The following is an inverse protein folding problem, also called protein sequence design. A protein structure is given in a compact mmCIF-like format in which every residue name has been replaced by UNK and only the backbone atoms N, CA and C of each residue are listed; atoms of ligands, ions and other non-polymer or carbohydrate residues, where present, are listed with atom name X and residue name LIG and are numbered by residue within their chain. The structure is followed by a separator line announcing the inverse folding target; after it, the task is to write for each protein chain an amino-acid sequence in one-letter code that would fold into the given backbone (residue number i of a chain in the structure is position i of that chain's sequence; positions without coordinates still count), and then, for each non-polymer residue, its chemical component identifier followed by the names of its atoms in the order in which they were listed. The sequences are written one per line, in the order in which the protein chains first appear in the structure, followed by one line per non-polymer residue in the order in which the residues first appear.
data_IF_762632563415
#
_entry.id   IF_762632563415
#
_cell.length_a   1.000
_cell.length_b   1.000
_cell.length_c   1.000
_cell.angle_alpha   90.00
_cell.angle_beta   90.00
_cell.angle_gamma   90.00
#
_symmetry.space_group_name_H-M   'P 1'
#
loop_
_entity.id
_entity.type
_entity.pdbx_description
1 polymer ?
#
# COMPACT_ATOMS: atom_id res chain seq x y z
N UNK A 1 -4.92 20.60 -17.64
CA UNK A 1 -5.46 20.06 -16.48
C UNK A 1 -4.96 18.18 -16.76
N UNK A 2 -4.27 18.10 -15.85
CA UNK A 2 -3.92 16.45 -16.27
C UNK A 2 -4.66 15.82 -15.55
N UNK A 3 -5.55 14.58 -16.46
CA UNK A 3 -6.15 13.60 -15.78
C UNK A 3 -5.30 12.98 -14.72
N UNK A 4 -5.78 12.57 -13.90
CA UNK A 4 -5.25 11.72 -12.72
C UNK A 4 -5.23 10.22 -13.38
N UNK A 5 -3.80 10.04 -13.95
CA UNK A 5 -3.84 8.82 -14.64
C UNK A 5 -4.51 7.53 -13.62
N UNK A 6 -4.68 6.61 -13.95
CA UNK A 6 -5.90 5.49 -13.78
C UNK A 6 -4.46 4.54 -13.05
N UNK A 7 -4.66 4.82 -11.61
CA UNK A 7 -3.96 3.96 -10.81
C UNK A 7 -3.64 2.27 -11.34
N UNK A 8 -2.96 2.16 -11.80
CA UNK A 8 -2.26 0.59 -12.89
C UNK A 8 -2.85 -0.75 -11.55
N UNK A 9 -2.59 -0.22 -10.37
CA UNK A 9 -2.41 -1.63 -9.05
C UNK A 9 -4.25 -2.06 -9.18
N UNK A 10 -4.25 -3.13 -8.80
CA UNK A 10 -5.25 -4.11 -8.64
C UNK A 10 -5.06 -4.89 -7.76
N UNK A 11 -6.04 -5.79 -6.96
CA UNK A 11 -5.98 -6.96 -6.50
C UNK A 11 -5.59 -8.08 -7.54
N UNK A 12 -5.12 -9.10 -7.12
CA UNK A 12 -4.48 -10.09 -8.24
C UNK A 12 -6.81 -11.14 -8.11
N UNK A 13 -6.98 -11.45 -9.23
CA UNK A 13 -8.37 -12.48 -9.61
C UNK A 13 -7.84 -13.73 -8.71
N UNK A 14 -6.78 -13.98 -8.20
CA UNK A 14 -6.79 -15.30 -7.52
C UNK A 14 -5.94 -14.97 -6.51
N UNK A 15 -6.34 -15.48 -4.88
CA UNK A 15 -5.44 -15.52 -3.88
C UNK A 15 -4.30 -16.43 -3.73
N UNK A 16 -3.30 -16.19 -2.84
CA UNK A 16 -2.56 -16.99 -2.67
C UNK A 16 -3.09 -18.55 -2.42
N UNK A 17 -2.41 -19.67 -3.37
CA UNK A 17 -3.04 -20.88 -3.21
C UNK A 17 -1.76 -21.79 -1.86
N UNK A 18 -0.84 -21.15 -1.84
CA UNK A 18 -0.01 -21.60 -0.44
C UNK A 18 -0.60 -22.05 1.02
N UNK A 19 -0.65 -23.33 1.58
CA UNK A 19 -1.72 -23.03 2.59
C UNK A 19 -1.39 -21.88 3.39
N UNK A 20 -0.08 -22.11 3.76
CA UNK A 20 0.33 -20.56 5.12
C UNK A 20 -0.05 -19.48 4.72
N UNK A 21 0.25 -18.81 3.45
CA UNK A 21 -0.29 -17.61 2.89
C UNK A 21 -1.74 -17.34 3.32
N UNK A 22 -2.23 -18.50 2.49
CA UNK A 22 -3.89 -18.17 2.80
C UNK A 22 -4.07 -17.83 4.42
N UNK A 23 -4.03 -19.19 5.09
CA UNK A 23 -4.23 -18.90 6.46
C UNK A 23 -3.62 -17.98 7.23
N UNK A 24 -2.43 -17.03 6.85
CA UNK A 24 -1.98 -15.93 7.24
C UNK A 24 -2.57 -14.74 6.72
N UNK A 25 -3.17 -14.14 5.89
CA UNK A 25 -3.83 -13.37 4.88
C UNK A 25 -4.69 -12.59 5.89
N UNK A 26 -5.54 -12.80 6.43
CA UNK A 26 -6.83 -12.43 7.09
C UNK A 26 -5.93 -11.39 8.36
N UNK A 27 -4.74 -12.07 8.85
CA UNK A 27 -3.97 -11.24 9.64
C UNK A 27 -2.82 -10.26 8.99
N UNK A 28 -2.83 -10.68 7.67
CA UNK A 28 -1.88 -9.58 7.03
C UNK A 28 -2.61 -8.33 6.74
N UNK A 29 -3.89 -8.65 6.14
CA UNK A 29 -4.75 -7.78 5.37
C UNK A 29 -5.22 -6.69 6.59
N UNK A 30 -5.69 -7.39 7.70
CA UNK A 30 -6.07 -6.51 9.06
C UNK A 30 -4.69 -5.81 9.55
N UNK A 31 -3.52 -5.43 10.14
CA UNK A 31 -2.67 -5.55 9.87
C UNK A 31 -2.07 -4.63 9.09
N UNK A 32 -1.91 -4.17 8.13
CA UNK A 32 -1.94 -4.01 7.05
C UNK A 32 -3.13 -2.49 7.00
N UNK A 33 -4.21 -2.67 7.30
CA UNK A 33 -5.38 -1.68 7.12
C UNK A 33 -5.12 -1.05 8.81
N UNK A 34 -4.52 -1.75 9.67
CA UNK A 34 -4.34 -0.79 10.66
C UNK A 34 -3.31 0.00 10.59
N UNK A 35 -1.90 0.03 9.94
CA UNK A 35 -1.20 0.71 9.85
C UNK A 35 -0.92 1.09 8.76
N UNK A 36 -2.05 1.51 7.81
CA UNK A 36 -2.24 2.67 6.69
C UNK A 36 -3.22 3.57 7.61
N UNK A 37 -3.98 2.96 8.17
CA UNK A 37 -5.10 3.85 9.19
C UNK A 37 -3.88 4.99 10.00
N UNK A 38 -2.99 4.83 10.57
CA UNK A 38 -1.93 5.15 11.30
C UNK A 38 -1.11 6.08 10.51
N UNK A 39 -0.60 5.79 9.54
CA UNK A 39 -0.09 6.34 8.45
C UNK A 39 -0.29 7.70 7.93
N UNK A 40 -1.62 8.14 7.87
CA UNK A 40 -2.33 9.25 8.19
C UNK A 40 -1.63 10.41 8.91
N UNK A 41 -1.48 9.86 9.94
CA UNK A 41 -0.29 11.10 10.86
C UNK A 41 0.50 11.89 9.68
N UNK A 42 1.27 11.06 8.82
CA UNK A 42 2.41 11.69 7.98
C UNK A 42 1.63 12.81 7.14
N UNK A 43 0.31 13.17 7.18
CA UNK A 43 -0.34 13.97 6.05
C UNK A 43 -0.43 15.57 7.02
N UNK A 44 -0.75 15.28 8.19
CA UNK A 44 -1.95 16.15 9.24
C UNK A 44 -0.77 17.10 10.04
N UNK A 45 0.14 16.43 10.14
CA UNK A 45 1.55 17.18 10.81
C UNK A 45 2.25 17.31 10.06
N UNK A 46 3.70 18.28 9.77
CA UNK A 46 4.82 18.54 9.70
C UNK A 46 5.84 17.62 8.41
N UNK A 47 5.27 17.82 7.24
CA UNK A 47 5.78 16.67 6.09
C UNK A 47 7.45 15.96 6.75
N UNK A 48 7.49 15.07 6.80
CA UNK A 48 8.63 13.72 7.24
C UNK A 48 8.78 12.99 5.88
N UNK A 49 9.49 13.42 5.05
CA UNK A 49 9.61 12.84 3.68
C UNK A 49 10.43 11.50 3.91
N UNK A 50 11.23 11.76 5.37
CA UNK A 50 11.89 10.17 5.54
C UNK A 50 11.41 9.64 5.99
N UNK A 51 10.05 9.57 7.17
CA UNK A 51 8.97 8.36 7.38
C UNK A 51 7.83 8.42 6.02
N UNK A 52 7.73 9.02 5.36
CA UNK A 52 6.80 8.62 3.99
C UNK A 52 7.96 7.36 3.18
N UNK A 53 9.82 8.00 2.85
CA UNK A 53 10.58 7.20 2.23
C UNK A 53 10.34 5.66 3.05
N UNK A 54 9.78 5.88 4.03
CA UNK A 54 10.38 4.54 5.17
C UNK A 54 9.13 3.21 4.83
N UNK A 55 7.63 4.45 4.97
CA UNK A 55 6.77 3.28 4.74
C UNK A 55 6.59 2.82 3.40
N UNK A 56 7.04 3.92 2.44
CA UNK A 56 6.94 2.92 1.04
C UNK A 56 7.74 2.10 0.52
N UNK A 57 9.25 1.80 1.55
CA UNK A 57 10.05 0.66 1.38
C UNK A 57 9.14 -0.55 2.29
N UNK A 58 8.93 -0.07 3.29
CA UNK A 58 8.06 -0.98 4.22
C UNK A 58 7.17 -1.99 3.52
N UNK A 59 6.33 -1.15 2.44
CA UNK A 59 4.77 -1.73 1.97
C UNK A 59 5.85 -3.02 0.57
N UNK A 60 6.59 -2.22 -0.09
CA UNK A 60 7.47 -2.60 -1.23
C UNK A 60 7.81 -4.50 -0.80
N UNK A 61 8.60 -4.75 0.46
CA UNK A 61 9.32 -5.40 0.95
C UNK A 61 8.56 -6.31 1.71
N UNK A 62 7.39 -6.15 2.64
CA UNK A 62 5.95 -6.90 3.12
C UNK A 62 5.25 -7.72 1.99
N UNK A 63 4.85 -6.83 1.32
CA UNK A 63 3.89 -7.38 -0.05
C UNK A 63 4.81 -8.21 -0.93
N UNK A 64 6.08 -8.03 -1.64
CA UNK A 64 7.05 -8.58 -2.36
C UNK A 64 6.37 -10.25 -1.02
N UNK A 65 7.26 -10.09 0.06
CA UNK A 65 7.77 -11.39 0.47
C UNK A 65 6.78 -12.42 0.96
N UNK A 66 5.24 -11.58 0.63
CA UNK A 66 3.77 -12.20 1.22
C UNK A 66 3.08 -12.88 -0.02
N UNK A 67 3.88 -12.44 -1.69
CA UNK A 67 3.40 -12.89 -2.37
C UNK A 67 2.52 -12.14 -3.67
N UNK A 68 2.08 -10.84 -2.84
CA UNK A 68 1.50 -9.52 -3.78
C UNK A 68 2.77 -8.85 -4.32
N UNK A 69 3.27 -9.68 -5.34
CA UNK A 69 4.07 -8.68 -6.35
C UNK A 69 4.24 -8.15 -7.14
N UNK A 70 2.36 -8.00 -7.36
CA UNK A 70 1.88 -6.84 -8.84
C UNK A 70 1.57 -5.96 -7.54
N UNK A 71 1.58 -6.05 -6.49
CA UNK A 71 1.15 -4.46 -5.44
C UNK A 71 2.47 -3.72 -5.25
N UNK A 72 3.42 -4.76 -4.84
CA UNK A 72 4.50 -4.67 -4.36
C UNK A 72 5.39 -3.48 -4.88
N UNK A 73 5.08 -2.76 -6.42
CA UNK A 73 5.62 -1.50 -7.22
C UNK A 73 4.74 -0.69 -6.12
N UNK A 74 3.69 -0.72 -5.73
CA UNK A 74 3.35 0.58 -5.19
C UNK A 74 4.16 1.20 -4.02
N UNK A 75 4.20 0.70 -3.39
CA UNK A 75 5.36 1.29 -2.57
C UNK A 75 6.76 1.71 -3.08
N UNK A 76 7.42 1.11 -4.40
CA UNK A 76 8.15 2.07 -5.03
C UNK A 76 7.54 3.66 -5.28
N UNK A 77 6.50 3.21 -6.16
CA UNK A 77 5.84 4.89 -6.30
C UNK A 77 5.79 5.52 -4.84
N UNK A 78 5.35 5.59 -4.12
CA UNK A 78 5.42 5.83 -2.60
C UNK A 78 6.76 6.76 -2.16
N UNK A 79 7.91 5.92 -1.92
CA UNK A 79 8.94 6.48 -2.67
C UNK A 79 9.27 7.64 -3.37
N UNK A 80 8.98 7.55 -4.42
CA UNK A 80 8.98 8.79 -5.51
C UNK A 80 8.73 9.19 -5.16
N UNK A 81 7.53 9.67 -4.77
CA UNK A 81 6.48 10.94 -3.81
C UNK A 81 7.39 11.15 -2.62
N UNK A 82 7.78 10.78 -2.27
CA UNK A 82 8.77 11.21 -1.00
C UNK A 82 9.99 11.94 -1.52
N UNK A 83 10.47 11.75 -2.30
CA UNK A 83 11.95 12.31 -3.43
C UNK A 83 11.06 13.38 -3.90
N UNK A 84 9.97 13.02 -4.33
CA UNK A 84 9.26 14.41 -5.69
C UNK A 84 8.92 15.40 -4.39
N UNK A 85 8.71 15.31 -3.31
CA UNK A 85 7.58 16.06 -2.51
C UNK A 85 6.18 15.95 -2.90
N UNK A 86 6.12 15.06 -3.88
CA UNK A 86 4.55 14.70 -4.00
C UNK A 86 3.47 13.94 -3.20
N UNK A 87 3.33 15.12 -1.80
CA UNK A 87 2.11 14.95 -0.95
C UNK A 87 0.62 13.98 -1.02
N UNK A 88 0.30 14.78 -2.13
CA UNK A 88 -1.05 14.44 -2.95
C UNK A 88 -1.07 12.94 -3.62
N UNK A 89 0.31 12.66 -4.46
CA UNK A 89 0.25 11.72 -4.92
C UNK A 89 0.36 10.36 -3.96
N UNK A 90 1.05 10.86 -2.77
CA UNK A 90 1.39 9.47 -1.88
C UNK A 90 0.08 9.12 -1.42
N UNK A 91 -1.09 10.49 -0.67
CA UNK A 91 -2.05 10.35 -0.43
C UNK A 91 -3.03 9.64 -1.40
N UNK A 92 -2.91 9.57 -2.19
CA UNK A 92 -3.98 8.83 -3.64
C UNK A 92 -3.10 7.57 -3.72
N UNK A 93 -2.72 7.00 -3.72
CA UNK A 93 -1.73 6.14 -3.56
C UNK A 93 -1.59 5.04 -2.42
N UNK A 94 -1.61 5.56 -0.99
CA UNK A 94 -1.96 4.89 0.05
C UNK A 94 -3.65 4.98 0.33
N UNK A 95 -4.23 5.77 -0.04
CA UNK A 95 -6.16 5.46 0.31
C UNK A 95 -6.58 4.13 -1.20
N UNK A 96 -5.70 4.42 -2.35
CA UNK A 96 -5.91 3.09 -3.26
C UNK A 96 -5.37 1.47 -2.55
N UNK A 97 -4.35 1.48 -2.15
CA UNK A 97 -4.08 0.53 -1.48
C UNK A 97 -4.67 0.03 -0.15
N UNK A 98 -5.23 1.30 0.80
CA UNK A 98 -5.90 1.08 1.76
C UNK A 98 -7.49 0.28 1.13
N UNK A 99 -7.95 1.00 0.16
CA UNK A 99 -9.74 0.07 -0.31
C UNK A 99 -8.88 -0.90 -1.46
N UNK A 100 -8.32 -1.47 -2.02
CA UNK A 100 -7.76 -2.91 -2.50
C UNK A 100 -7.56 -4.02 -1.06
N UNK A 101 -7.18 -3.23 -0.02
CA UNK A 101 -6.65 -4.25 1.06
C UNK A 101 -8.11 -4.12 2.23
N UNK A 102 -9.03 -3.53 2.20
CA UNK A 102 -10.60 -3.26 2.66
C UNK A 102 -11.23 -3.97 1.64
N UNK A 103 -11.00 -3.99 0.39
CA UNK A 103 -12.10 -5.38 -0.59
C UNK A 103 -11.35 -6.53 -0.47
N UNK A 104 -10.48 -7.14 -0.83
CA UNK A 104 -9.72 -8.09 -0.38
C UNK A 104 -10.01 -8.82 1.15
N UNK A 105 -10.23 -8.21 2.58
CA UNK A 105 -10.41 -8.69 3.63
C UNK A 105 -12.00 -8.95 3.58
N UNK A 106 -13.11 -8.26 3.04
CA UNK A 106 -14.37 -8.26 2.49
C UNK A 106 -14.39 -9.84 1.95
N UNK A 107 -13.36 -10.38 1.07
CA UNK A 107 -13.13 -11.55 0.25
C UNK A 107 -13.05 -12.95 1.12
N UNK A 108 -12.19 -12.78 2.39
CA UNK A 108 -11.73 -13.69 3.04
C UNK A 108 -12.91 -14.16 4.04
#
# INVERSE_FOLDING_TARGET
MSNPSSIPYRLPDTLPTDPVLADLLPLFTQQWLSDLHDAHSLFVTKSDPEALYRLGHTIKGSFAQFGFTHLAPLGKDIMECSKSGDWEGAQVLLKHLEDLLGELQKRL
#
